data_IF_707073651270
#
_entry.id   IF_707073651270
#
_cell.length_a   1.000
_cell.length_b   1.000
_cell.length_c   1.000
_cell.angle_alpha   90.00
_cell.angle_beta   90.00
_cell.angle_gamma   90.00
#
_symmetry.space_group_name_H-M   'P 1'
#
loop_
_entity.id
_entity.type
_entity.pdbx_description
1 polymer ?
#
# COMPACT_ATOMS: atom_id res chain seq x y z
N UNK A 1 24.77 23.61 -10.72
CA UNK A 1 23.92 23.46 -11.35
C UNK A 1 24.54 21.75 -11.42
N UNK A 2 25.01 20.84 -11.04
CA UNK A 2 25.32 19.57 -11.08
C UNK A 2 24.82 19.12 -9.33
N UNK A 3 24.69 20.36 -8.20
CA UNK A 3 24.47 19.68 -6.91
C UNK A 3 22.98 19.12 -6.76
N UNK A 4 22.01 20.06 -7.50
CA UNK A 4 20.52 20.24 -7.43
C UNK A 4 20.11 18.57 -8.61
N UNK A 5 21.12 17.68 -8.96
CA UNK A 5 20.79 16.34 -10.19
C UNK A 5 21.04 15.70 -9.01
N UNK A 6 21.85 15.99 -8.10
CA UNK A 6 22.60 14.49 -6.67
C UNK A 6 21.24 14.80 -5.83
N UNK A 7 20.31 16.26 -5.25
CA UNK A 7 19.15 15.87 -4.63
C UNK A 7 18.26 15.31 -5.07
N UNK A 8 18.36 15.72 -6.44
CA UNK A 8 16.59 15.48 -6.75
C UNK A 8 17.05 13.58 -7.06
N UNK A 9 17.80 13.48 -7.84
CA UNK A 9 18.61 11.73 -7.72
C UNK A 9 18.55 11.43 -6.39
N UNK A 10 18.90 11.61 -5.24
CA UNK A 10 18.62 11.19 -3.72
C UNK A 10 17.15 10.94 -3.57
N UNK A 11 16.23 11.90 -3.84
CA UNK A 11 14.32 11.40 -3.77
C UNK A 11 14.30 10.33 -4.59
N UNK A 12 14.67 10.63 -6.30
CA UNK A 12 14.42 9.23 -6.86
C UNK A 12 14.98 7.71 -6.57
N UNK A 13 16.37 8.05 -5.98
CA UNK A 13 16.65 6.91 -5.52
C UNK A 13 16.52 6.17 -3.96
N UNK A 14 15.62 6.89 -3.24
CA UNK A 14 15.20 6.00 -2.35
C UNK A 14 14.26 5.18 -2.13
N UNK A 15 14.68 3.61 -2.63
CA UNK A 15 13.57 2.41 -2.54
C UNK A 15 12.39 2.56 -1.38
N UNK A 16 11.59 3.05 -1.19
CA UNK A 16 10.40 2.45 -0.19
C UNK A 16 10.27 1.37 -0.99
N UNK A 17 11.06 0.27 -0.54
CA UNK A 17 10.32 -0.88 -0.83
C UNK A 17 9.83 -1.99 0.68
N UNK A 18 8.24 -1.65 0.85
CA UNK A 18 7.87 -2.22 2.00
C UNK A 18 7.31 -3.44 1.95
N UNK A 19 7.75 -4.22 1.50
CA UNK A 19 7.76 -5.84 1.10
C UNK A 19 8.63 -6.95 0.89
N UNK A 20 8.96 -7.78 2.10
CA UNK A 20 10.27 -8.52 1.76
C UNK A 20 10.50 -9.01 3.43
N UNK A 21 9.97 -9.40 4.19
CA UNK A 21 10.65 -9.52 6.22
C UNK A 21 9.82 -10.80 6.31
N UNK A 22 10.75 -12.10 6.08
CA UNK A 22 11.32 -12.89 7.01
C UNK A 22 12.72 -13.09 6.15
N UNK A 23 13.31 -12.46 6.41
CA UNK A 23 15.47 -12.67 6.49
C UNK A 23 15.82 -11.77 8.01
N UNK A 24 16.89 -12.33 8.51
CA UNK A 24 17.34 -11.74 9.66
C UNK A 24 18.60 -11.18 9.01
N UNK A 25 18.83 -9.56 8.52
CA UNK A 25 19.78 -8.53 8.72
C UNK A 25 19.77 -7.20 9.62
N UNK A 26 20.46 -7.29 10.64
CA UNK A 26 20.80 -6.41 11.56
C UNK A 26 21.42 -4.93 10.54
N UNK A 27 20.28 -4.15 10.80
CA UNK A 27 20.15 -3.25 10.05
C UNK A 27 19.13 -2.16 10.96
N UNK A 28 19.84 -1.36 11.38
CA UNK A 28 19.63 0.32 12.19
C UNK A 28 17.83 0.78 11.74
N UNK A 29 17.18 1.16 12.34
CA UNK A 29 15.78 1.37 12.87
C UNK A 29 16.45 3.04 12.08
N UNK A 30 15.95 3.27 10.70
CA UNK A 30 15.57 4.55 10.13
C UNK A 30 14.34 5.37 11.07
N UNK A 31 14.54 6.00 11.55
CA UNK A 31 13.37 6.71 12.83
C UNK A 31 12.25 7.48 11.16
N UNK A 32 11.16 7.58 11.20
CA UNK A 32 10.43 8.05 10.69
C UNK A 32 10.46 10.21 10.98
N UNK A 33 11.38 10.35 11.73
CA UNK A 33 10.81 12.01 11.58
C UNK A 33 12.15 12.32 11.15
N UNK A 34 13.32 11.89 10.15
CA UNK A 34 14.57 12.37 9.03
C UNK A 34 13.94 12.88 8.12
N UNK A 35 13.29 12.86 8.04
CA UNK A 35 12.65 13.05 6.49
C UNK A 35 12.15 14.35 6.83
N UNK A 36 11.69 15.42 7.92
CA UNK A 36 11.34 17.14 8.02
C UNK A 36 12.69 17.56 8.15
N UNK A 37 13.44 16.82 9.03
CA UNK A 37 14.91 17.71 9.13
C UNK A 37 15.97 17.97 7.60
N UNK A 38 15.90 16.78 7.13
CA UNK A 38 16.25 17.21 5.43
C UNK A 38 15.62 18.26 4.46
N UNK A 39 14.55 18.34 4.95
CA UNK A 39 13.37 19.25 4.24
C UNK A 39 13.93 20.76 4.57
N UNK A 40 13.89 20.80 5.94
CA UNK A 40 14.80 22.28 6.39
C UNK A 40 16.11 22.77 6.28
N UNK A 41 17.27 21.67 5.71
CA UNK A 41 18.02 22.18 4.88
C UNK A 41 18.41 21.83 3.49
N UNK A 42 17.55 21.62 3.31
CA UNK A 42 17.59 21.61 1.39
C UNK A 42 16.87 22.79 0.74
N UNK A 43 15.55 23.88 1.69
CA UNK A 43 14.73 25.10 1.22
C UNK A 43 15.84 26.03 1.33
N UNK A 44 16.84 26.10 2.16
CA UNK A 44 17.51 27.46 1.72
C UNK A 44 18.87 27.11 0.75
N UNK A 45 19.01 26.45 0.82
CA UNK A 45 20.24 26.04 -0.52
C UNK A 45 19.40 26.46 -1.90
N UNK A 46 17.98 26.26 -2.33
CA UNK A 46 17.41 27.14 -3.81
C UNK A 46 16.44 28.15 -3.46
N UNK A 47 17.13 29.06 -2.02
CA UNK A 47 16.30 30.36 -2.51
C UNK A 47 17.18 31.51 -3.82
N UNK A 48 18.35 30.70 -4.76
CA UNK A 48 18.88 31.59 -5.43
C UNK A 48 18.65 31.48 -7.20
N UNK A 49 16.99 31.33 -7.21
CA UNK A 49 16.44 31.54 -8.60
C UNK A 49 14.84 31.49 -9.21
N UNK A 50 14.62 32.40 -9.69
CA UNK A 50 13.71 33.75 -9.54
C UNK A 50 12.15 32.60 -10.25
N UNK A 51 12.65 31.95 -10.72
CA UNK A 51 11.77 30.86 -11.55
C UNK A 51 11.22 29.15 -10.97
N UNK A 52 12.42 28.94 -10.50
CA UNK A 52 12.29 27.30 -10.38
C UNK A 52 11.57 27.19 -9.80
N UNK A 53 10.96 27.43 -8.71
CA UNK A 53 10.14 27.46 -7.24
C UNK A 53 8.98 27.14 -7.47
N UNK A 54 8.21 27.29 -8.42
CA UNK A 54 6.72 27.09 -9.05
C UNK A 54 7.10 25.21 -9.49
N UNK A 55 7.91 25.37 -10.50
CA UNK A 55 8.30 23.44 -10.52
C UNK A 55 8.91 22.77 -9.76
N UNK A 56 9.59 22.93 -8.48
CA UNK A 56 9.95 22.69 -7.58
C UNK A 56 8.79 22.27 -6.45
N UNK A 57 7.69 23.20 -6.25
CA UNK A 57 6.57 22.37 -5.42
C UNK A 57 5.31 21.61 -6.35
N UNK A 58 5.72 22.48 -7.62
CA UNK A 58 4.73 21.30 -8.19
C UNK A 58 4.89 19.49 -8.64
N UNK A 59 6.25 19.59 -9.29
CA UNK A 59 6.75 18.11 -8.46
C UNK A 59 7.15 17.45 -7.42
N UNK A 60 6.73 18.46 -6.35
CA UNK A 60 7.17 17.90 -4.86
C UNK A 60 5.61 17.22 -4.86
N UNK A 61 4.86 18.35 -4.86
CA UNK A 61 3.50 17.60 -4.71
C UNK A 61 2.96 16.81 -5.90
N UNK A 62 2.65 17.02 -6.86
CA UNK A 62 2.94 15.45 -8.06
C UNK A 62 3.21 14.49 -7.62
N UNK A 63 4.83 14.20 -6.97
CA UNK A 63 5.51 12.94 -6.50
C UNK A 63 4.93 12.56 -5.18
N UNK A 64 4.53 13.11 -4.38
CA UNK A 64 3.36 12.96 -2.94
C UNK A 64 2.28 12.19 -3.42
N UNK A 65 1.72 12.63 -4.50
CA UNK A 65 0.28 12.45 -4.60
C UNK A 65 0.34 11.01 -5.51
N UNK A 66 1.44 11.18 -6.97
CA UNK A 66 1.60 9.88 -7.27
C UNK A 66 2.21 9.07 -6.41
N UNK A 67 3.03 9.08 -5.78
CA UNK A 67 3.14 8.05 -4.94
C UNK A 67 2.13 7.27 -3.86
N UNK A 68 1.33 8.34 -3.39
CA UNK A 68 0.53 8.38 -2.40
C UNK A 68 -0.52 6.84 -2.79
N UNK A 69 -1.17 7.54 -3.97
CA UNK A 69 -1.98 6.89 -4.96
C UNK A 69 -1.79 5.58 -5.47
N UNK A 70 -0.25 5.55 -6.02
CA UNK A 70 0.72 3.72 -6.80
C UNK A 70 0.49 3.31 -5.34
N UNK A 71 0.50 3.54 -3.74
CA UNK A 71 0.93 2.89 -2.48
C UNK A 71 -0.51 2.44 -2.44
N UNK A 72 -1.96 3.02 -2.53
CA UNK A 72 -3.22 2.73 -2.20
C UNK A 72 -3.74 2.03 -3.03
N UNK A 73 -3.47 2.61 -4.54
CA UNK A 73 -3.60 1.24 -5.38
C UNK A 73 -3.34 -0.22 -5.04
N UNK A 74 -1.57 -0.19 -4.69
CA UNK A 74 -1.33 -1.65 -4.62
C UNK A 74 -1.83 -2.43 -2.86
N UNK A 75 -2.02 -1.39 -2.33
CA UNK A 75 -2.89 -1.63 -0.91
C UNK A 75 -4.23 -2.48 -1.72
N UNK A 76 -4.78 -1.97 -2.40
CA UNK A 76 -5.68 -2.25 -2.86
C UNK A 76 -5.74 -3.58 -3.69
N UNK A 77 -5.32 -3.72 -4.24
CA UNK A 77 -4.68 -4.95 -4.75
C UNK A 77 -4.64 -6.08 -4.16
N UNK A 78 -3.68 -5.43 -3.32
CA UNK A 78 -3.88 -7.09 -2.13
C UNK A 78 -4.90 -7.42 -1.33
N UNK A 79 -5.24 -6.07 -0.87
CA UNK A 79 -6.68 -6.47 -0.05
C UNK A 79 -7.72 -6.99 -0.68
N UNK A 80 -8.27 -7.00 -2.09
CA UNK A 80 -8.46 -7.81 -2.96
C UNK A 80 -7.94 -9.23 -3.04
N UNK A 81 -6.85 -9.48 -3.37
CA UNK A 81 -5.93 -10.70 -3.95
C UNK A 81 -6.62 -11.42 -2.29
N UNK A 82 -6.38 -11.03 -0.96
CA UNK A 82 -6.55 -11.75 0.41
C UNK A 82 -7.49 -12.05 0.26
N UNK A 83 -8.81 -11.65 0.00
CA UNK A 83 -10.24 -11.55 0.03
C UNK A 83 -10.92 -12.83 -0.86
N UNK A 84 -10.64 -12.95 -1.91
CA UNK A 84 -10.02 -13.69 -2.99
C UNK A 84 -9.85 -14.99 -1.99
N UNK A 85 -8.04 -15.19 -2.27
CA UNK A 85 -7.53 -16.58 -1.34
C UNK A 85 -8.73 -16.87 -0.49
N UNK A 86 -8.59 -16.17 0.41
CA UNK A 86 -10.04 -16.23 1.33
C UNK A 86 -11.52 -17.10 1.03
N UNK A 87 -11.93 -16.71 -0.41
CA UNK A 87 -12.96 -17.52 -0.76
C UNK A 87 -13.00 -18.40 -1.19
N UNK A 88 -11.80 -18.32 -1.94
CA UNK A 88 -11.24 -19.75 -2.76
C UNK A 88 -11.03 -20.85 -1.33
N UNK A 89 -10.16 -20.53 -0.65
CA UNK A 89 -9.88 -21.34 0.74
C UNK A 89 -11.27 -22.02 1.37
N UNK A 90 -12.11 -20.97 1.27
CA UNK A 90 -13.85 -21.33 1.90
C UNK A 90 -14.06 -22.46 0.93
N UNK A 91 -14.57 -22.32 -0.39
CA UNK A 91 -14.61 -23.14 -1.53
C UNK A 91 -13.83 -24.39 -1.44
N UNK A 92 -12.81 -24.57 -1.13
CA UNK A 92 -11.98 -26.01 -1.03
C UNK A 92 -12.41 -26.50 0.26
N UNK A 93 -12.24 -25.79 1.35
CA UNK A 93 -12.50 -26.35 2.76
C UNK A 93 -13.93 -27.31 2.42
N UNK A 94 -14.94 -26.50 2.09
CA UNK A 94 -16.30 -26.73 2.10
C UNK A 94 -16.64 -28.07 1.48
N UNK A 95 -16.07 -28.17 0.11
CA UNK A 95 -15.95 -29.48 -0.41
C UNK A 95 -15.23 -30.04 -0.24
N UNK A 96 -14.09 -30.04 0.76
CA UNK A 96 -12.81 -31.63 1.20
C UNK A 96 -13.61 -31.79 1.79
N UNK A 97 -14.83 -31.13 2.87
CA UNK A 97 -15.66 -31.69 3.98
C UNK A 97 -16.74 -32.45 3.84
N UNK A 98 -17.17 -31.89 2.62
CA UNK A 98 -18.62 -32.96 1.88
C UNK A 98 -17.66 -34.02 1.21
N UNK A 99 -16.49 -34.22 1.30
CA UNK A 99 -15.73 -36.01 0.77
C UNK A 99 -15.17 -35.68 -0.73
N UNK A 100 -15.32 -33.98 -0.77
CA UNK A 100 -14.37 -33.69 -2.64
C UNK A 100 -13.49 -34.32 -2.26
N UNK A 101 -12.43 -34.66 -3.45
CA UNK A 101 -10.97 -34.95 -3.60
C UNK A 101 -10.19 -33.68 -3.57
N UNK A 102 -9.72 -33.52 -3.14
CA UNK A 102 -8.70 -32.42 -2.88
C UNK A 102 -8.64 -31.58 -4.31
N UNK A 103 -8.02 -32.27 -5.62
CA UNK A 103 -7.92 -31.83 -6.45
C UNK A 103 -9.00 -30.85 -7.44
N UNK A 104 -10.48 -32.04 -7.45
CA UNK A 104 -11.52 -31.54 -7.30
C UNK A 104 -12.19 -30.40 -6.81
N UNK A 105 -12.11 -30.18 -5.75
CA UNK A 105 -12.19 -29.17 -4.85
C UNK A 105 -11.68 -28.00 -4.81
N UNK A 106 -10.33 -28.38 -5.71
CA UNK A 106 -9.47 -26.85 -6.27
C UNK A 106 -10.03 -26.58 -7.43
N UNK A 107 -10.74 -27.43 -7.99
CA UNK A 107 -10.93 -26.95 -9.69
C UNK A 107 -12.58 -26.24 -9.90
N UNK A 108 -13.26 -26.86 -9.00
CA UNK A 108 -14.63 -25.92 -8.41
C UNK A 108 -14.45 -24.98 -7.63
N UNK A 109 -13.79 -24.43 -6.94
CA UNK A 109 -13.20 -23.39 -6.40
C UNK A 109 -12.89 -22.27 -7.37
N UNK A 110 -11.77 -22.71 -8.00
CA UNK A 110 -11.73 -21.76 -9.60
C UNK A 110 -12.99 -21.49 -10.18
N UNK A 111 -13.99 -22.46 -10.08
CA UNK A 111 -14.91 -21.92 -11.31
C UNK A 111 -15.99 -21.20 -10.26
N UNK A 112 -16.05 -20.91 -8.74
CA UNK A 112 -17.19 -20.09 -8.37
C UNK A 112 -16.01 -19.13 -7.82
N UNK A 113 -14.64 -18.46 -8.39
CA UNK A 113 -14.25 -17.00 -8.02
C UNK A 113 -15.29 -15.92 -8.77
N UNK A 114 -14.88 -14.83 -7.86
CA UNK A 114 -15.91 -13.62 -8.60
C UNK A 114 -15.36 -13.15 -9.62
N UNK A 115 -16.17 -12.59 -10.05
CA UNK A 115 -16.10 -11.64 -11.73
C UNK A 115 -14.72 -10.78 -11.65
N UNK A 116 -14.71 -10.30 -10.56
CA UNK A 116 -13.85 -9.14 -10.31
C UNK A 116 -12.72 -9.66 -9.74
N UNK A 117 -12.17 -10.69 -9.35
CA UNK A 117 -10.64 -11.85 -9.33
C UNK A 117 -9.74 -10.51 -10.31
N UNK A 118 -8.69 -10.43 -9.90
CA UNK A 118 -6.91 -10.03 -10.54
C UNK A 118 -6.86 -11.03 -11.70
N UNK A 119 -6.99 -10.78 -12.81
CA UNK A 119 -6.33 -11.67 -13.72
C UNK A 119 -4.93 -12.62 -13.40
N UNK A 120 -4.16 -12.14 -12.96
CA UNK A 120 -2.82 -12.82 -12.83
C UNK A 120 -3.55 -13.59 -11.41
N UNK A 121 -4.03 -13.34 -10.20
CA UNK A 121 -4.67 -14.41 -9.05
C UNK A 121 -5.14 -15.50 -9.61
N UNK A 122 -6.05 -15.24 -10.90
CA UNK A 122 -7.15 -16.34 -11.31
C UNK A 122 -6.41 -17.41 -12.00
N UNK A 123 -5.19 -17.30 -13.09
CA UNK A 123 -4.54 -17.76 -13.74
C UNK A 123 -3.75 -18.36 -12.75
N UNK A 124 -3.44 -17.64 -12.00
CA UNK A 124 -2.28 -18.53 -10.88
C UNK A 124 -3.11 -19.78 -9.92
N UNK A 125 -4.21 -19.85 -9.56
CA UNK A 125 -5.23 -20.22 -8.75
C UNK A 125 -5.49 -21.56 -9.89
N UNK A 126 -6.06 -21.32 -11.00
CA UNK A 126 -6.50 -22.27 -12.29
C UNK A 126 -4.46 -23.00 -12.24
N UNK A 127 -3.92 -22.69 -12.33
CA UNK A 127 -2.38 -23.52 -12.11
C UNK A 127 -2.22 -24.76 -11.32
N UNK A 128 -2.62 -23.92 -9.97
CA UNK A 128 -2.50 -24.83 -8.82
C UNK A 128 -3.62 -25.77 -8.89
N UNK A 129 -4.97 -25.55 -9.76
CA UNK A 129 -6.23 -26.66 -9.89
C UNK A 129 -5.62 -27.54 -10.60
N UNK A 130 -5.17 -26.86 -11.56
CA UNK A 130 -4.78 -27.99 -13.31
C UNK A 130 -3.59 -29.02 -12.40
N UNK A 131 -2.55 -28.37 -11.22
CA UNK A 131 -1.38 -29.06 -10.68
C UNK A 131 -1.44 -30.16 -9.76
N UNK A 132 -2.82 -29.97 -9.02
CA UNK A 132 -3.34 -31.30 -8.00
C UNK A 132 -3.96 -32.25 -8.91
N UNK A 133 -4.42 -32.29 -10.06
CA UNK A 133 -5.00 -33.56 -10.46
C UNK A 133 -3.32 -34.21 -11.14
N UNK A 134 -2.30 -33.63 -10.96
CA UNK A 134 -1.19 -34.07 -11.36
C UNK A 134 -0.40 -35.16 -10.45
N UNK A 135 -1.38 -35.52 -9.25
CA UNK A 135 -0.57 -36.04 -8.05
C UNK A 135 -0.19 -35.50 -6.64
N UNK A 136 -1.02 -34.47 -6.46
CA UNK A 136 -0.67 -33.62 -5.05
C UNK A 136 0.04 -32.61 -5.01
N UNK A 137 0.44 -31.70 -6.51
CA UNK A 137 1.74 -30.66 -6.45
C UNK A 137 0.96 -29.61 -6.41
N UNK A 138 -0.45 -29.29 -6.41
CA UNK A 138 -1.45 -27.85 -5.76
C UNK A 138 -0.10 -27.25 -4.58
N UNK A 139 0.03 -28.10 -3.59
CA UNK A 139 0.95 -27.33 -2.42
C UNK A 139 2.46 -26.96 -2.69
N UNK A 140 3.15 -27.64 -3.72
CA UNK A 140 4.28 -26.94 -4.23
C UNK A 140 4.18 -25.78 -5.27
N UNK A 141 2.81 -25.89 -5.85
CA UNK A 141 2.05 -24.42 -6.80
C UNK A 141 2.27 -23.73 -6.12
N UNK A 142 1.44 -23.68 -4.80
CA UNK A 142 1.49 -22.47 -4.19
C UNK A 142 2.47 -21.71 -3.62
N UNK A 143 3.18 -23.14 -2.95
CA UNK A 143 4.79 -22.10 -2.61
C UNK A 143 5.74 -21.70 -3.65
N UNK A 144 5.18 -22.21 -4.38
CA UNK A 144 6.41 -21.24 -5.49
C UNK A 144 5.85 -20.56 -6.52
N UNK A 145 4.72 -19.52 -5.46
CA UNK A 145 3.95 -18.47 -6.02
C UNK A 145 4.80 -17.27 -5.57
N UNK A 146 4.72 -16.26 -6.54
CA UNK A 146 5.32 -15.28 -6.34
C UNK A 146 4.33 -13.94 -5.12
N UNK A 147 2.42 -14.79 -5.35
CA UNK A 147 2.07 -13.77 -4.89
C UNK A 147 1.98 -14.44 -3.09
N UNK A 148 2.81 -13.72 -1.92
CA UNK A 148 2.64 -14.12 -0.51
C UNK A 148 1.62 -14.91 0.09
N UNK A 149 0.69 -14.66 -0.12
CA UNK A 149 -0.54 -14.94 0.45
C UNK A 149 -0.71 -16.56 -0.04
N UNK A 150 -0.59 -16.57 -1.17
CA UNK A 150 -0.45 -17.81 -1.58
C UNK A 150 0.19 -19.20 -0.98
N UNK A 151 1.43 -18.24 -1.15
CA UNK A 151 2.91 -19.47 -0.58
C UNK A 151 2.65 -19.20 0.77
N UNK A 152 1.87 -18.31 1.28
CA UNK A 152 1.65 -19.05 3.15
C UNK A 152 0.66 -20.01 3.42
N UNK A 153 -0.85 -19.46 2.39
CA UNK A 153 -1.43 -21.00 1.99
C UNK A 153 -0.71 -22.55 1.62
N UNK A 154 -0.01 -22.34 0.11
CA UNK A 154 1.06 -23.43 0.62
C UNK A 154 1.60 -23.74 1.22
N UNK A 155 2.64 -23.19 2.05
CA UNK A 155 3.49 -23.91 3.56
C UNK A 155 2.41 -24.35 4.17
N UNK A 156 1.30 -23.61 4.44
CA UNK A 156 0.51 -24.92 5.66
C UNK A 156 -0.17 -25.65 4.93
N UNK A 157 -0.53 -25.84 3.48
CA UNK A 157 -1.14 -27.01 3.00
C UNK A 157 0.25 -28.04 2.83
N UNK A 158 1.48 -27.76 2.76
CA UNK A 158 2.53 -28.53 2.03
C UNK A 158 2.94 -28.84 3.73
N UNK A 159 3.04 -28.16 5.07
CA UNK A 159 2.85 -28.70 6.10
C UNK A 159 1.83 -29.75 6.52
N UNK A 160 0.72 -29.68 6.12
CA UNK A 160 -0.58 -30.80 6.59
C UNK A 160 -0.11 -31.95 5.79
N UNK A 161 0.80 -31.93 4.50
CA UNK A 161 0.99 -33.12 3.83
C UNK A 161 2.22 -34.21 4.31
N UNK A 162 2.84 -33.22 5.02
CA UNK A 162 4.07 -34.03 5.11
C UNK A 162 3.84 -34.22 6.84
N UNK A 163 2.82 -33.63 7.54
CA UNK A 163 2.72 -34.29 8.99
C UNK A 163 1.44 -35.63 9.02
N UNK A 164 0.62 -35.24 7.85
CA UNK A 164 -0.33 -36.13 8.01
C UNK A 164 -1.73 -35.47 8.50
N UNK A 165 -1.57 -34.42 9.15
CA UNK A 165 -2.56 -34.06 9.53
C UNK A 165 -3.53 -33.56 8.06
N UNK A 166 -5.24 -33.55 8.22
CA UNK A 166 -5.79 -33.37 7.59
C UNK A 166 -5.80 -32.29 7.25
N UNK A 167 -5.50 -32.06 5.89
CA UNK A 167 -5.74 -30.89 5.12
C UNK A 167 -6.72 -29.52 4.96
N UNK A 168 -7.87 -30.06 5.64
CA UNK A 168 -9.28 -29.30 5.72
C UNK A 168 -8.85 -28.25 6.98
N UNK A 169 -8.53 -28.88 8.15
CA UNK A 169 -8.51 -28.14 9.12
C UNK A 169 -6.95 -27.25 9.18
N UNK A 170 -6.04 -27.33 8.89
CA UNK A 170 -5.11 -26.47 8.46
C UNK A 170 -5.63 -25.50 7.66
N UNK A 171 -6.27 -25.93 6.31
CA UNK A 171 -6.80 -24.64 5.46
C UNK A 171 -7.68 -24.44 6.20
N UNK A 172 -8.50 -24.58 6.85
CA UNK A 172 -9.45 -23.76 7.53
C UNK A 172 -9.26 -23.05 8.68
N UNK A 173 -7.72 -23.16 9.46
CA UNK A 173 -7.33 -22.30 9.75
C UNK A 173 -5.85 -21.26 9.14
N UNK A 174 -5.81 -21.31 8.02
CA UNK A 174 -5.43 -20.48 7.24
C UNK A 174 -6.34 -19.53 6.87
N UNK A 175 -7.75 -20.00 6.53
CA UNK A 175 -8.48 -19.01 6.09
C UNK A 175 -8.99 -18.34 7.13
N UNK A 176 -9.45 -18.66 8.24
CA UNK A 176 -10.18 -17.75 9.47
C UNK A 176 -8.64 -16.72 9.48
N UNK A 177 -7.52 -17.03 10.02
CA UNK A 177 -6.25 -16.05 9.88
C UNK A 177 -6.53 -15.13 9.08
N UNK A 178 -6.84 -15.64 7.48
CA UNK A 178 -6.73 -13.95 6.09
C UNK A 178 -8.44 -13.03 6.74
N UNK A 179 -9.34 -14.21 7.01
CA UNK A 179 -11.14 -13.63 7.61
C UNK A 179 -10.46 -12.65 8.79
N UNK A 180 -9.40 -12.78 9.96
CA UNK A 180 -9.55 -12.01 10.93
C UNK A 180 -8.74 -11.02 10.16
N UNK A 181 -7.61 -10.83 9.84
CA UNK A 181 -7.38 -10.15 9.53
C UNK A 181 -7.70 -8.85 8.75
N UNK A 182 -8.90 -9.32 7.54
CA UNK A 182 -9.23 -8.74 6.45
C UNK A 182 -10.51 -7.65 7.20
N UNK A 183 -11.27 -9.02 8.77
CA UNK A 183 -12.27 -8.18 9.52
C UNK A 183 -11.68 -7.08 10.35
N UNK A 184 -10.59 -7.17 10.75
CA UNK A 184 -9.50 -6.41 11.64
C UNK A 184 -9.07 -4.53 10.72
N UNK A 185 -8.82 -5.23 9.36
CA UNK A 185 -8.68 -4.18 8.73
C UNK A 185 -9.88 -3.27 8.36
N UNK A 186 -10.95 -4.23 8.40
CA UNK A 186 -12.17 -3.49 8.36
C UNK A 186 -13.08 -2.34 9.37
N UNK A 187 -13.14 -3.16 10.45
CA UNK A 187 -13.18 -2.48 11.46
C UNK A 187 -12.51 -1.56 11.70
N UNK A 188 -11.47 -1.32 11.60
CA UNK A 188 -10.29 -0.03 11.75
C UNK A 188 -10.87 1.02 11.06
N UNK A 189 -11.03 0.35 9.44
CA UNK A 189 -11.10 1.65 8.62
C UNK A 189 -12.53 1.94 8.61
N UNK A 190 -13.57 1.66 9.52
CA UNK A 190 -14.57 2.03 9.84
C UNK A 190 -14.92 2.66 11.01
N UNK A 191 -13.75 2.52 11.77
CA UNK A 191 -13.42 3.47 13.44
C UNK A 191 -13.02 4.61 13.08
N UNK A 192 -11.93 4.78 12.33
CA UNK A 192 -11.47 6.01 11.63
C UNK A 192 -12.05 6.09 10.87
N UNK A 193 -13.05 6.30 10.06
CA UNK A 193 -14.04 7.25 9.53
C UNK A 193 -14.41 8.37 9.55
N UNK A 194 -14.48 8.85 10.64
CA UNK A 194 -14.96 9.83 11.49
C UNK A 194 -13.49 10.89 11.71
N UNK A 195 -12.59 10.65 12.60
CA UNK A 195 -11.18 11.16 12.39
C UNK A 195 -10.95 11.55 10.42
N UNK A 196 -10.47 10.55 9.57
CA UNK A 196 -10.51 10.91 8.58
C UNK A 196 -11.66 11.85 7.67
N UNK A 197 -12.37 12.13 7.76
CA UNK A 197 -13.75 12.88 7.47
C UNK A 197 -13.13 14.62 7.53
N UNK A 198 -12.67 14.77 9.46
CA UNK A 198 -12.12 16.21 9.75
C UNK A 198 -11.06 16.62 9.24
N UNK A 199 -9.86 15.28 9.31
CA UNK A 199 -8.60 15.90 8.49
C UNK A 199 -8.39 16.05 7.27
N UNK A 200 -9.70 15.53 6.34
CA UNK A 200 -9.48 15.79 5.22
C UNK A 200 -10.56 17.17 4.70
N UNK A 201 -11.31 17.84 5.98
CA UNK A 201 -11.89 19.03 5.72
C UNK A 201 -10.60 20.21 6.04
N UNK A 202 -9.97 20.25 7.48
CA UNK A 202 -8.64 21.07 7.81
C UNK A 202 -7.72 20.62 6.61
N UNK A 203 -7.86 19.68 5.97
CA UNK A 203 -6.70 19.24 4.85
C UNK A 203 -7.02 20.78 3.92
N UNK A 204 -8.15 20.67 3.44
CA UNK A 204 -8.61 22.07 2.62
C UNK A 204 -8.88 23.13 3.18
N UNK A 205 -8.79 23.39 4.39
CA UNK A 205 -8.80 25.01 4.73
C UNK A 205 -7.50 25.18 3.95
N UNK A 206 -6.53 25.35 4.16
CA UNK A 206 -5.42 26.44 3.50
C UNK A 206 -5.90 27.00 1.90
N UNK A 207 -6.22 26.11 1.36
CA UNK A 207 -6.90 26.05 -0.04
C UNK A 207 -8.21 27.41 -0.19
N UNK A 208 -9.20 26.89 0.82
CA UNK A 208 -10.17 28.05 1.27
C UNK A 208 -9.53 29.76 1.76
N UNK A 209 -8.69 29.34 2.38
CA UNK A 209 -8.03 30.59 2.76
C UNK A 209 -7.05 31.21 1.67
N UNK A 210 -6.27 30.79 0.89
CA UNK A 210 -5.80 31.37 -0.32
C UNK A 210 -7.26 32.06 -1.18
N UNK A 211 -8.10 30.98 -1.56
CA UNK A 211 -8.86 31.58 -2.35
C UNK A 211 -9.82 33.20 -2.00
N UNK A 212 -10.21 32.93 -0.17
CA UNK A 212 -10.31 34.53 0.44
C UNK A 212 -9.83 35.25 0.21
N UNK A 213 -8.49 35.06 0.41
CA UNK A 213 -7.51 36.08 0.03
C UNK A 213 -7.26 36.79 -0.92
N UNK A 214 -7.36 35.84 -2.12
CA UNK A 214 -8.00 36.29 -3.37
C UNK A 214 -8.84 37.63 -3.77
N UNK A 215 -10.02 36.63 -3.15
CA UNK A 215 -11.47 37.51 -3.40
C UNK A 215 -11.28 38.53 -2.24
N UNK A 216 -10.95 39.10 -1.44
CA UNK A 216 -10.46 40.09 -0.36
C UNK A 216 -9.48 41.17 -1.71
N UNK A 217 -9.32 40.67 -2.34
CA UNK A 217 -7.67 41.85 -3.45
C UNK A 217 -6.23 41.64 -2.91
N UNK A 218 -6.32 40.78 -1.81
CA UNK A 218 -4.71 40.67 -0.98
C UNK A 218 -3.65 40.19 -2.39
N UNK A 219 -4.10 39.81 -3.65
CA UNK A 219 -3.17 39.45 -5.12
C UNK A 219 -2.15 37.91 -4.01
N UNK A 220 -2.51 37.03 -2.89
CA UNK A 220 -1.54 36.08 -2.57
C UNK A 220 -1.17 35.26 -3.80
N UNK A 221 -1.57 35.08 -5.04
CA UNK A 221 -1.33 33.95 -5.96
C UNK A 221 0.08 34.80 -6.63
N UNK A 222 -0.55 35.99 -6.79
CA UNK A 222 0.29 37.27 -7.30
C UNK A 222 1.98 37.25 -6.59
N UNK A 223 1.73 37.00 -5.09
CA UNK A 223 2.99 37.18 -4.59
C UNK A 223 3.41 36.00 -4.38
N UNK A 224 3.13 34.52 -4.11
CA UNK A 224 3.16 33.22 -4.24
C UNK A 224 4.38 33.00 -5.83
N UNK A 225 3.76 33.50 -6.66
CA UNK A 225 4.18 33.47 -8.28
C UNK A 225 5.73 34.30 -8.43
N UNK A 226 5.65 35.57 -7.86
CA UNK A 226 6.47 36.34 -8.10
C UNK A 226 7.92 36.68 -8.04
N UNK A 227 7.99 35.10 -7.10
CA UNK A 227 9.62 35.05 -6.39
C UNK A 227 9.67 35.51 -5.06
N UNK A 228 11.26 35.93 -4.76
CA UNK A 228 11.96 36.34 -3.94
C UNK A 228 11.04 35.45 -2.30
N UNK A 229 10.52 36.17 -1.59
CA UNK A 229 9.92 35.96 -0.32
C UNK A 229 8.38 34.93 -0.67
N UNK A 230 7.91 35.10 -1.39
CA UNK A 230 6.42 34.56 -2.04
C UNK A 230 7.16 33.13 -2.27
N UNK A 231 8.14 33.08 -3.42
CA UNK A 231 8.79 31.85 -3.50
C UNK A 231 9.05 30.87 -1.87
N UNK A 232 9.83 31.64 -1.24
CA UNK A 232 9.94 30.36 0.29
C UNK A 232 8.35 30.49 0.72
N UNK A 233 7.73 31.10 0.95
CA UNK A 233 6.59 31.03 1.71
C UNK A 233 5.59 29.65 0.73
N UNK A 234 5.58 29.68 -0.27
CA UNK A 234 5.20 28.69 -1.04
C UNK A 234 6.05 27.50 -0.62
N UNK A 235 7.26 27.48 -1.38
CA UNK A 235 8.05 26.32 -0.91
C UNK A 235 7.95 25.50 0.83
N UNK A 236 7.87 26.57 1.79
CA UNK A 236 7.48 26.13 3.09
C UNK A 236 6.47 25.59 3.53
N UNK A 237 5.25 26.07 2.94
CA UNK A 237 4.24 25.57 2.91
C UNK A 237 3.73 24.31 2.22
N UNK A 238 4.29 24.75 1.60
CA UNK A 238 4.22 22.90 0.25
C UNK A 238 4.69 22.07 0.88
N UNK A 239 5.69 22.04 1.92
CA UNK A 239 6.69 21.42 2.67
C UNK A 239 5.99 20.45 3.53
N UNK A 240 5.52 21.68 4.71
CA UNK A 240 4.48 21.35 5.73
C UNK A 240 3.46 20.61 5.92
N UNK A 241 2.62 20.90 4.50
CA UNK A 241 1.55 20.40 3.67
C UNK A 241 1.82 18.42 3.46
N UNK A 242 2.72 18.54 2.55
CA UNK A 242 3.34 17.68 2.26
C UNK A 242 3.65 16.63 3.32
N UNK A 243 4.48 17.54 4.58
CA UNK A 243 5.08 16.69 5.53
C UNK A 243 3.73 16.20 6.84
N UNK A 244 2.54 17.45 7.04
CA UNK A 244 1.34 16.90 7.81
C UNK A 244 0.32 15.84 6.92
N UNK A 245 0.62 15.77 5.70
CA UNK A 245 -0.47 14.56 4.72
C UNK A 245 0.16 13.26 5.09
N UNK A 246 1.62 12.91 5.10
CA UNK A 246 3.01 11.67 5.27
C UNK A 246 2.48 11.35 6.67
N UNK A 247 2.55 12.80 7.88
CA UNK A 247 2.30 11.98 9.22
C UNK A 247 1.11 11.62 9.41
N UNK A 248 -0.08 12.35 8.87
CA UNK A 248 -1.49 11.93 8.73
C UNK A 248 -1.69 10.11 8.31
N UNK A 249 -1.05 10.31 7.35
CA UNK A 249 -0.96 9.08 6.74
C UNK A 249 -0.61 7.69 7.70
N UNK A 250 0.81 8.04 7.89
CA UNK A 250 1.68 7.25 8.84
C UNK A 250 0.99 6.76 9.73
N UNK A 251 0.27 7.33 10.47
CA UNK A 251 -0.72 7.70 11.96
C UNK A 251 -1.94 6.61 11.54
N UNK A 252 -2.14 7.13 10.80
CA UNK A 252 -3.46 6.46 10.13
C UNK A 252 -3.19 4.82 9.65
N UNK A 253 -2.08 4.63 9.00
CA UNK A 253 -1.21 3.57 8.79
C UNK A 253 -1.23 2.16 9.39
N UNK A 254 -0.80 3.05 10.61
CA UNK A 254 -0.14 2.27 11.66
C UNK A 254 -1.13 2.01 12.46
N UNK A 255 -2.70 2.45 12.94
CA UNK A 255 -3.54 2.46 13.44
C UNK A 255 -4.07 1.33 12.79
N UNK A 256 -4.17 1.18 11.48
CA UNK A 256 -5.08 0.04 10.44
C UNK A 256 -3.95 -1.44 10.84
N UNK A 257 -2.75 -1.57 11.45
CA UNK A 257 -1.72 -2.49 11.09
C UNK A 257 -1.85 -3.05 12.86
#
# INVERSE_FOLDING_TARGET
MIPFILVAAAVCVWPVNPSGRIMEHSRRPVHPAALPAAMVLVVPAILATDRSTLLISACMAGVVALRTVAQSRERKTREAALATTSTFLGHVVAAVRAGSPMPEACSRAVEQLPAHTPAELRKELRRVAALSQGGGQGAKALTSSDMPELREVGNVWALSTQLGIPAADLLTSARARIDHTLRHRNATKAALSGPRATAAILSVLPLAGVLMGEAMGARPIALLTGGGLGGILLVGGTALVCAGFITSQTIIGRAAT
#
